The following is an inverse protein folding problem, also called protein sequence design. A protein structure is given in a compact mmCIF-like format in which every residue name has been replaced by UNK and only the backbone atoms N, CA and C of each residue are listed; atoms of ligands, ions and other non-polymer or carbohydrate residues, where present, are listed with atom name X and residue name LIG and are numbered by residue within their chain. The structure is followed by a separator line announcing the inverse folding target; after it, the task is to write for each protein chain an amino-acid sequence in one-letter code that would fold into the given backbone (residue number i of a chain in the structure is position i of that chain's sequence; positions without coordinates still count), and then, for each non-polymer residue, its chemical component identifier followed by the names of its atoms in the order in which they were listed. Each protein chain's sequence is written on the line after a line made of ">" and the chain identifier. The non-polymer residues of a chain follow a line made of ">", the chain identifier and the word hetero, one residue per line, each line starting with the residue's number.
data_IF_020094213592
#
_entry.id   IF_020094213592
#
_cell.length_a   1.000
_cell.length_b   1.000
_cell.length_c   1.000
_cell.angle_alpha   90.00
_cell.angle_beta   90.00
_cell.angle_gamma   90.00
#
_symmetry.space_group_name_H-M   'P 1'
#
loop_
_entity.id
_entity.type
_entity.pdbx_description
1 polymer ?
#
# COMPACT_ATOMS: atom_id res chain seq x y z
N UNK A 1 5.31 -37.51 13.48
CA UNK A 1 4.47 -35.88 13.79
C UNK A 1 3.60 -35.24 12.62
N UNK A 2 2.90 -34.43 13.17
CA UNK A 2 1.78 -33.85 12.33
C UNK A 2 2.03 -33.01 11.84
N UNK A 3 1.52 -32.37 11.20
CA UNK A 3 1.75 -31.34 10.05
C UNK A 3 0.35 -30.58 9.63
N UNK A 4 -0.66 -31.03 10.49
CA UNK A 4 -1.69 -30.60 10.35
C UNK A 4 -2.53 -30.69 11.53
N UNK A 5 -3.21 -29.00 12.27
CA UNK A 5 -4.34 -28.74 13.49
C UNK A 5 -5.46 -29.02 12.92
N UNK A 6 -6.06 -29.77 13.41
CA UNK A 6 -7.42 -30.21 13.54
C UNK A 6 -8.05 -30.55 14.70
N UNK A 7 -7.86 -30.87 15.73
CA UNK A 7 -7.71 -30.39 16.78
C UNK A 7 -7.35 -29.38 18.20
N UNK A 8 -7.61 -29.63 19.26
CA UNK A 8 -7.30 -28.95 20.21
C UNK A 8 -6.57 -29.73 20.92
N UNK A 9 -6.13 -30.93 21.10
CA UNK A 9 -4.83 -31.52 21.40
C UNK A 9 -3.56 -31.28 20.62
N UNK A 10 -3.91 -31.30 19.67
CA UNK A 10 -2.86 -30.87 18.55
C UNK A 10 -2.54 -29.56 18.92
N UNK A 11 -3.90 -28.75 18.52
CA UNK A 11 -3.06 -27.51 18.77
C UNK A 11 -2.21 -26.92 20.16
N UNK A 12 -2.79 -27.33 21.55
CA UNK A 12 -2.05 -26.95 22.35
C UNK A 12 -0.75 -27.83 22.39
N UNK A 13 -0.11 -28.82 21.92
CA UNK A 13 1.19 -29.51 21.47
C UNK A 13 1.97 -28.04 20.22
N UNK A 14 1.17 -27.69 19.66
CA UNK A 14 1.96 -26.96 18.60
C UNK A 14 2.27 -25.66 19.66
N UNK A 15 1.50 -24.71 20.42
CA UNK A 15 2.13 -23.92 21.96
C UNK A 15 3.20 -24.02 22.14
N UNK A 16 3.58 -25.32 22.35
CA UNK A 16 4.89 -25.94 23.14
C UNK A 16 5.69 -25.92 22.55
N UNK A 17 5.39 -26.51 20.90
CA UNK A 17 6.65 -26.82 20.41
C UNK A 17 6.70 -25.24 19.20
N UNK A 18 6.69 -24.25 19.06
CA UNK A 18 6.96 -22.87 18.62
C UNK A 18 8.07 -22.49 19.51
N UNK A 19 8.65 -21.91 19.10
CA UNK A 19 9.59 -20.56 19.45
C UNK A 19 9.02 -19.51 19.50
N UNK A 20 10.03 -18.54 20.01
CA UNK A 20 9.54 -17.12 19.87
C UNK A 20 9.04 -16.47 18.70
N UNK A 21 10.01 -17.00 17.66
CA UNK A 21 10.19 -16.20 16.61
C UNK A 21 9.43 -17.36 15.22
N UNK A 22 8.24 -16.98 15.02
CA UNK A 22 7.93 -17.67 14.15
C UNK A 22 7.71 -16.77 12.34
N UNK A 23 7.22 -17.70 11.17
CA UNK A 23 6.80 -17.41 9.60
C UNK A 23 5.86 -17.99 9.89
N UNK A 24 4.79 -16.69 9.32
CA UNK A 24 3.10 -17.01 9.41
C UNK A 24 3.07 -16.36 7.88
N UNK A 25 2.11 -17.52 7.05
CA UNK A 25 1.11 -17.26 6.03
C UNK A 25 -0.23 -17.80 5.82
N UNK A 26 -1.30 -16.60 5.55
CA UNK A 26 -2.41 -16.81 5.49
C UNK A 26 -2.84 -17.51 3.87
N UNK A 27 -3.53 -18.87 3.80
CA UNK A 27 -3.91 -19.64 2.45
C UNK A 27 -5.16 -18.96 2.49
N UNK A 28 -5.22 -17.84 1.55
CA UNK A 28 -6.40 -17.41 0.95
C UNK A 28 -7.61 -18.48 -0.01
N UNK A 29 -9.23 -18.45 -0.58
CA UNK A 29 -9.86 -19.51 -1.44
C UNK A 29 -8.97 -19.15 -2.95
N UNK A 30 -8.66 -17.94 -3.51
CA UNK A 30 -7.89 -17.89 -4.34
C UNK A 30 -6.22 -16.90 -4.01
N UNK A 31 -5.54 -17.45 -4.83
CA UNK A 31 -4.04 -16.89 -4.57
C UNK A 31 -3.96 -15.36 -4.38
N UNK A 32 -4.82 -14.98 -5.69
CA UNK A 32 -4.67 -13.47 -5.56
C UNK A 32 -6.30 -12.87 -5.08
N UNK A 33 -6.87 -13.50 -4.36
CA UNK A 33 -8.30 -12.77 -3.52
C UNK A 33 -7.85 -11.78 -2.72
N UNK A 34 -8.86 -10.64 -2.75
CA UNK A 34 -8.26 -10.03 -1.45
C UNK A 34 -8.49 -10.12 -0.54
N UNK A 35 -7.80 -10.31 0.43
CA UNK A 35 -8.08 -10.74 2.00
C UNK A 35 -9.06 -9.94 2.82
N UNK A 36 -9.70 -9.07 2.76
CA UNK A 36 -10.86 -8.60 3.39
C UNK A 36 -11.81 -9.38 2.76
N UNK A 37 -12.41 -10.27 1.50
CA UNK A 37 -13.26 -10.56 1.20
C UNK A 37 -13.75 -12.13 1.83
N UNK A 38 -12.82 -12.71 2.27
CA UNK A 38 -12.98 -14.11 3.14
C UNK A 38 -11.62 -14.24 3.98
N UNK A 39 -12.30 -14.76 5.02
CA UNK A 39 -11.03 -15.54 6.29
C UNK A 39 -10.43 -16.18 5.53
N UNK A 40 -9.32 -16.67 5.42
CA UNK A 40 -8.13 -17.51 5.04
C UNK A 40 -8.96 -18.81 5.08
N UNK A 41 -8.46 -19.92 4.46
CA UNK A 41 -8.42 -21.16 4.54
C UNK A 41 -7.81 -22.10 5.61
N UNK A 42 -6.69 -21.76 5.66
CA UNK A 42 -6.03 -22.25 6.54
C UNK A 42 -4.87 -21.16 6.82
N UNK A 43 -3.96 -21.69 7.86
CA UNK A 43 -3.14 -20.53 8.17
C UNK A 43 -1.63 -21.31 8.52
N UNK A 44 -0.46 -21.02 8.19
CA UNK A 44 0.88 -21.82 8.35
C UNK A 44 1.52 -21.47 8.82
N UNK A 45 2.06 -21.71 9.97
CA UNK A 45 2.71 -21.66 11.38
C UNK A 45 4.18 -21.92 10.99
N UNK A 46 5.68 -21.90 11.18
CA UNK A 46 6.88 -21.95 11.00
C UNK A 46 7.68 -21.59 12.03
N UNK A 47 8.02 -22.60 12.70
CA UNK A 47 9.73 -21.44 13.30
C UNK A 47 10.26 -21.65 12.39
N UNK A 48 10.94 -20.41 13.19
CA UNK A 48 12.37 -19.55 12.28
C UNK A 48 13.55 -20.62 12.50
N UNK A 49 13.42 -21.49 14.15
CA UNK A 49 15.13 -21.93 14.38
C UNK A 49 14.86 -23.57 14.07
N UNK A 50 13.38 -23.88 14.48
CA UNK A 50 13.66 -25.69 14.56
C UNK A 50 12.99 -26.00 12.96
N UNK A 51 12.81 -27.16 12.80
CA UNK A 51 12.70 -27.80 11.67
C UNK A 51 11.07 -28.40 12.11
N UNK A 52 10.09 -27.48 11.93
CA UNK A 52 8.63 -27.89 12.66
C UNK A 52 7.60 -26.17 12.05
N UNK A 53 7.13 -26.85 11.55
CA UNK A 53 5.60 -26.14 10.52
C UNK A 53 4.44 -26.90 10.41
N UNK A 54 3.66 -26.17 11.01
CA UNK A 54 1.91 -26.55 10.93
C UNK A 54 0.84 -25.81 10.30
N UNK A 55 0.23 -26.42 9.53
CA UNK A 55 -0.97 -25.36 9.20
C UNK A 55 -2.14 -26.10 9.89
N UNK A 56 -3.19 -24.61 10.35
CA UNK A 56 -3.83 -25.22 11.07
C UNK A 56 -5.40 -24.84 9.87
N UNK A 57 -6.09 -25.70 9.86
CA UNK A 57 -7.46 -25.73 9.11
C UNK A 57 -8.41 -24.78 9.74
N UNK A 58 -8.87 -24.11 8.56
CA UNK A 58 -9.86 -23.01 9.18
C UNK A 58 -11.26 -23.24 8.24
N UNK A 59 -11.00 -23.34 7.03
CA UNK A 59 -12.01 -23.70 6.28
C UNK A 59 -12.03 -24.37 5.26
N UNK A 60 -10.73 -25.30 5.01
CA UNK A 60 -10.30 -26.45 3.68
C UNK A 60 -11.36 -27.68 3.90
N UNK A 61 -11.86 -28.17 3.04
CA UNK A 61 -13.03 -29.38 3.65
C UNK A 61 -12.25 -30.97 4.02
N UNK A 62 -11.02 -30.77 3.47
CA UNK A 62 -10.38 -32.25 3.37
C UNK A 62 -10.00 -32.20 4.77
N UNK A 63 -10.27 -31.16 5.92
CA UNK A 63 -9.69 -31.51 7.01
C UNK A 63 -10.77 -30.50 8.39
N UNK A 64 -10.47 -30.94 9.81
CA UNK A 64 -11.39 -30.79 10.54
C UNK A 64 -11.03 -29.24 10.84
N UNK A 65 -12.46 -28.24 11.09
CA UNK A 65 -12.18 -26.91 11.13
C UNK A 65 -11.52 -26.48 12.26
N UNK A 66 -10.71 -25.58 12.85
CA UNK A 66 -10.35 -25.16 13.68
C UNK A 66 -10.74 -23.85 14.23
N UNK A 67 -11.25 -23.37 15.43
CA UNK A 67 -11.33 -22.10 15.51
C UNK A 67 -10.82 -20.68 15.48
N UNK A 68 -10.87 -20.24 14.51
CA UNK A 68 -10.01 -18.93 14.05
C UNK A 68 -9.36 -17.99 14.98
N UNK A 69 -10.29 -17.35 16.43
CA UNK A 69 -10.01 -17.30 17.58
C UNK A 69 -9.32 -17.31 18.38
N UNK A 70 -8.91 -18.66 18.44
CA UNK A 70 -8.15 -19.09 19.21
C UNK A 70 -6.39 -19.16 18.82
N UNK A 71 -6.41 -19.06 17.35
CA UNK A 71 -5.33 -18.61 16.79
C UNK A 71 -4.84 -17.45 17.08
N UNK A 72 -5.57 -16.96 16.94
CA UNK A 72 -5.36 -15.32 16.74
C UNK A 72 -4.85 -14.42 18.41
N UNK A 73 -5.11 -15.30 19.41
CA UNK A 73 -4.43 -15.17 20.90
C UNK A 73 -3.18 -15.87 21.22
N UNK A 74 -3.17 -17.32 20.56
CA UNK A 74 -2.14 -17.57 20.48
C UNK A 74 -1.47 -16.74 20.13
N UNK A 75 -1.18 -15.83 18.79
CA UNK A 75 0.17 -15.28 17.76
C UNK A 75 0.14 -14.25 18.60
N UNK A 76 -0.52 -13.41 19.18
CA UNK A 76 0.32 -12.29 20.22
C UNK A 76 1.07 -12.80 21.16
N UNK A 77 1.18 -14.38 21.45
CA UNK A 77 2.59 -14.70 22.56
C UNK A 77 3.86 -14.60 21.87
N UNK A 78 3.83 -15.07 20.70
CA UNK A 78 5.04 -14.79 19.84
C UNK A 78 6.02 -13.66 19.93
N UNK A 79 6.99 -13.09 20.16
CA UNK A 79 8.08 -12.42 20.13
C UNK A 79 7.85 -11.35 19.11
N UNK A 80 8.26 -12.47 18.11
CA UNK A 80 8.21 -11.86 16.19
C UNK A 80 7.38 -12.28 15.33
N UNK A 81 6.65 -12.07 14.52
CA UNK A 81 5.83 -12.76 13.93
C UNK A 81 6.47 -12.02 12.28
N UNK A 82 7.16 -12.80 11.52
CA UNK A 82 7.33 -12.39 9.90
C UNK A 82 6.43 -13.35 9.02
N UNK A 83 6.25 -12.35 7.79
CA UNK A 83 5.13 -12.69 7.06
C UNK A 83 5.71 -12.20 5.51
N UNK A 84 5.50 -12.74 4.14
CA UNK A 84 5.37 -12.01 3.28
C UNK A 84 5.14 -10.68 2.57
N UNK A 85 3.99 -10.47 3.29
CA UNK A 85 3.04 -9.26 2.69
C UNK A 85 2.32 -8.93 4.60
N UNK A 86 2.15 -8.34 5.29
CA UNK A 86 2.01 -7.89 6.61
C UNK A 86 0.67 -7.60 6.30
N UNK A 87 0.58 -6.61 5.08
CA UNK A 87 -0.83 -5.99 5.29
C UNK A 87 -2.01 -6.97 5.06
N UNK A 88 -1.82 -8.13 4.17
CA UNK A 88 -2.47 -9.39 3.58
C UNK A 88 -2.96 -10.05 5.23
N UNK A 89 -1.64 -10.35 5.64
CA UNK A 89 -1.96 -10.97 7.30
C UNK A 89 -2.57 -9.83 8.26
N UNK A 90 -2.57 -8.69 8.56
CA UNK A 90 -2.88 -7.88 8.97
C UNK A 90 -4.58 -7.96 8.97
N UNK A 91 -5.37 -8.85 8.02
CA UNK A 91 -6.90 -9.07 7.74
C UNK A 91 -7.43 -10.12 8.74
N UNK A 92 -6.23 -11.12 8.79
CA UNK A 92 -6.14 -12.33 9.87
C UNK A 92 -6.34 -11.87 11.26
N UNK A 93 -4.98 -11.50 11.42
CA UNK A 93 -4.35 -11.00 12.30
C UNK A 93 -3.35 -9.63 12.41
N UNK A 94 -3.59 -8.78 12.97
CA UNK A 94 -3.23 -7.24 13.09
C UNK A 94 -2.27 -7.58 14.76
N UNK A 95 -1.13 -7.15 14.42
CA UNK A 95 -0.20 -6.96 15.45
C UNK A 95 1.15 -6.30 15.30
N UNK A 96 1.31 -5.89 16.42
CA UNK A 96 2.35 -4.78 16.44
C UNK A 96 3.82 -5.49 16.61
N UNK A 97 4.18 -6.94 16.71
CA UNK A 97 4.92 -7.87 16.60
C UNK A 97 5.35 -8.66 15.49
N UNK A 98 4.41 -7.90 14.10
CA UNK A 98 4.20 -8.21 12.92
C UNK A 98 5.24 -7.52 12.20
N UNK A 99 6.27 -8.33 11.19
CA UNK A 99 7.47 -7.86 10.18
C UNK A 99 6.86 -8.05 8.76
N UNK A 100 6.81 -7.63 7.94
CA UNK A 100 6.76 -7.42 6.51
C UNK A 100 8.12 -7.49 5.66
N UNK A 101 8.27 -8.54 5.22
CA UNK A 101 9.86 -9.25 4.69
C UNK A 101 9.60 -8.61 3.44
N UNK A 102 8.68 -8.88 2.35
CA UNK A 102 9.16 -7.81 0.93
C UNK A 102 9.14 -6.31 0.91
N UNK A 103 8.69 -5.70 1.89
CA UNK A 103 9.44 -4.28 2.43
C UNK A 103 11.15 -4.17 2.92
N UNK A 104 11.60 -4.96 3.10
CA UNK A 104 12.71 -5.44 3.85
C UNK A 104 13.42 -5.67 2.43
N UNK A 105 13.21 -7.14 1.92
CA UNK A 105 13.64 -7.48 0.91
C UNK A 105 12.59 -8.10 -0.19
N UNK A 106 12.53 -7.58 -1.04
CA UNK A 106 11.29 -8.08 -2.30
C UNK A 106 11.63 -9.67 -2.84
N UNK A 107 11.11 -10.46 -2.57
CA UNK A 107 11.26 -12.00 -3.12
C UNK A 107 10.29 -12.11 -4.09
N UNK A 108 10.45 -12.43 -5.55
CA UNK A 108 8.99 -12.98 -6.29
C UNK A 108 9.28 -14.23 -6.33
N UNK A 109 8.94 -14.63 -5.21
CA UNK A 109 8.36 -15.91 -4.88
C UNK A 109 6.85 -16.67 -5.76
N UNK A 110 7.44 -17.90 -6.56
CA UNK A 110 5.54 -18.34 -7.12
C UNK A 110 4.53 -18.28 -6.53
N UNK A 111 3.62 -17.40 -6.59
CA UNK A 111 1.93 -17.76 -5.41
C UNK A 111 1.49 -18.69 -6.23
N UNK A 112 1.77 -19.64 -7.41
CA UNK A 112 1.08 -20.85 -7.69
C UNK A 112 1.99 -21.52 -7.97
N UNK A 113 2.07 -23.11 -7.17
CA UNK A 113 2.31 -24.50 -7.81
C UNK A 113 2.16 -25.07 -9.60
N UNK A 114 2.77 -26.01 -9.34
CA UNK A 114 1.99 -26.98 -10.77
C UNK A 114 0.80 -27.68 -10.50
N UNK A 115 0.75 -27.75 -9.48
CA UNK A 115 -0.82 -28.17 -8.50
C UNK A 115 -1.77 -26.93 -8.95
N UNK A 116 -1.44 -25.58 -8.79
CA UNK A 116 -2.51 -24.69 -8.67
C UNK A 116 -2.84 -24.68 -10.41
N UNK A 117 -2.10 -24.40 -11.02
CA UNK A 117 -2.28 -24.75 -12.49
C UNK A 117 -2.99 -25.82 -13.17
N UNK A 118 -2.16 -26.74 -12.52
CA UNK A 118 -3.45 -27.90 -13.04
C UNK A 118 -5.04 -28.19 -12.82
N UNK A 119 -4.66 -27.50 -11.49
CA UNK A 119 -6.54 -27.87 -10.80
C UNK A 119 -7.20 -26.89 -12.02
N UNK A 120 -6.83 -25.30 -11.97
CA UNK A 120 -7.06 -24.61 -12.44
C UNK A 120 -7.72 -24.35 -13.66
N UNK A 121 -6.77 -25.31 -14.55
CA UNK A 121 -7.06 -25.86 -15.91
C UNK A 121 -7.88 -26.91 -16.28
N UNK A 122 -7.76 -27.93 -15.27
CA UNK A 122 -8.98 -29.10 -15.12
C UNK A 122 -10.71 -28.75 -14.85
N UNK A 123 -10.87 -27.65 -13.81
CA UNK A 123 -11.38 -27.51 -13.36
C UNK A 123 -12.43 -25.85 -13.57
N UNK A 124 -11.67 -25.39 -14.02
CA UNK A 124 -12.16 -24.00 -14.39
C UNK A 124 -12.91 -23.21 -13.88
N UNK A 125 -12.41 -23.56 -12.25
CA UNK A 125 -13.22 -22.52 -11.27
C UNK A 125 -11.98 -21.78 -10.71
N UNK A 126 -12.43 -20.69 -10.86
CA UNK A 126 -11.10 -19.49 -10.85
C UNK A 126 -11.37 -18.71 -9.05
N UNK A 127 -12.56 -19.17 -8.56
CA UNK A 127 -13.35 -18.15 -7.50
C UNK A 127 -12.66 -19.18 -6.17
N UNK A 128 -12.51 -20.32 -6.17
CA UNK A 128 -12.26 -21.23 -4.78
C UNK A 128 -11.05 -22.04 -5.46
N UNK A 129 -9.93 -21.96 -5.89
CA UNK A 129 -9.28 -22.88 -6.62
C UNK A 129 -8.47 -23.32 -5.40
N UNK A 130 -8.19 -22.90 -4.31
CA UNK A 130 -7.47 -23.45 -3.13
C UNK A 130 -8.44 -24.48 -2.54
N UNK A 131 -9.41 -24.50 -2.40
CA UNK A 131 -10.20 -25.35 -2.01
C UNK A 131 -10.49 -26.82 -2.76
N UNK A 132 -10.10 -26.39 -3.98
CA UNK A 132 -9.94 -28.15 -4.63
C UNK A 132 -8.78 -29.10 -5.22
N UNK A 133 -7.77 -27.70 -4.32
CA UNK A 133 -6.43 -28.50 -4.25
C UNK A 133 -6.21 -29.07 -3.03
N UNK A 134 -5.77 -30.48 -2.98
CA UNK A 134 -5.19 -30.93 -1.55
C UNK A 134 -4.37 -30.32 -0.56
N UNK A 135 -4.88 -30.54 0.26
CA UNK A 135 -4.37 -29.48 1.54
C UNK A 135 -2.90 -29.79 1.94
N UNK A 136 -2.44 -31.25 1.47
CA UNK A 136 -1.22 -31.44 2.23
C UNK A 136 0.05 -30.43 0.92
N UNK A 137 -0.77 -29.93 -0.56
CA UNK A 137 -0.15 -29.25 -1.41
C UNK A 137 0.30 -27.99 -0.83
N UNK A 138 -1.09 -27.70 -0.10
CA UNK A 138 -0.62 -25.72 0.75
C UNK A 138 0.52 -25.97 1.85
N UNK A 139 0.82 -26.96 2.62
CA UNK A 139 1.33 -26.89 3.19
C UNK A 139 3.07 -27.24 2.37
N UNK A 140 3.17 -28.48 1.50
CA UNK A 140 4.54 -28.24 0.66
C UNK A 140 4.72 -26.85 -0.26
N UNK A 141 3.87 -25.86 -0.30
CA UNK A 141 3.93 -24.79 -0.78
C UNK A 141 4.82 -23.59 -0.15
N UNK A 142 3.86 -23.85 1.52
CA UNK A 142 4.24 -23.30 2.38
C UNK A 142 5.87 -23.21 2.84
N UNK A 143 6.47 -24.17 2.64
CA UNK A 143 7.41 -25.00 3.19
C UNK A 143 8.58 -24.46 1.89
N UNK A 144 8.39 -24.15 1.00
CA UNK A 144 8.88 -23.85 -0.49
C UNK A 144 9.26 -22.46 -0.03
N UNK A 145 7.75 -21.70 0.23
CA UNK A 145 8.01 -20.10 0.42
C UNK A 145 8.62 -19.96 1.44
N UNK A 146 9.00 -20.62 2.70
CA UNK A 146 9.76 -20.48 3.92
C UNK A 146 10.86 -20.21 3.72
N UNK A 147 11.46 -21.59 3.14
CA UNK A 147 13.11 -21.70 2.66
C UNK A 147 13.52 -20.56 1.93
N UNK A 148 12.42 -19.71 1.17
CA UNK A 148 12.60 -18.87 -0.03
C UNK A 148 13.09 -17.61 0.99
N UNK A 149 12.31 -17.29 2.06
CA UNK A 149 12.47 -16.31 3.04
C UNK A 149 13.43 -16.47 4.13
N UNK A 150 13.92 -17.99 4.39
CA UNK A 150 14.75 -17.65 5.40
C UNK A 150 15.81 -17.27 5.33
N UNK A 151 16.44 -16.84 4.08
CA UNK A 151 17.53 -15.63 3.82
C UNK A 151 17.53 -14.25 4.70
N UNK A 152 16.70 -14.20 4.23
CA UNK A 152 15.86 -12.46 4.39
C UNK A 152 15.71 -11.92 6.16
N UNK A 153 14.82 -13.26 6.41
CA UNK A 153 14.28 -13.17 8.18
C UNK A 153 16.34 -13.33 8.73
N UNK A 154 16.85 -14.06 8.70
CA UNK A 154 18.34 -14.22 9.34
C UNK A 154 18.92 -12.60 9.30
N UNK A 155 18.62 -11.78 8.08
CA UNK A 155 18.98 -10.42 7.92
C UNK A 155 18.38 -9.75 8.37
N UNK A 156 17.20 -9.93 8.59
CA UNK A 156 15.97 -8.79 8.92
C UNK A 156 16.02 -7.94 10.20
N UNK A 157 16.01 -6.50 9.65
CA UNK A 157 16.33 -5.38 10.77
C UNK A 157 14.71 -4.68 10.35
N UNK A 158 14.38 -4.65 12.08
CA UNK A 158 13.03 -3.34 11.93
C UNK A 158 13.19 -2.41 11.53
N UNK A 159 12.47 -1.69 10.33
CA UNK A 159 11.94 -0.39 10.35
C UNK A 159 10.97 0.00 10.64
N UNK A 160 10.48 0.66 11.48
CA UNK A 160 9.29 2.27 11.88
C UNK A 160 8.72 2.49 10.19
N UNK A 161 9.32 3.11 9.30
CA UNK A 161 8.27 3.18 8.27
C UNK A 161 7.92 2.55 7.58
N UNK A 162 8.56 1.16 7.52
CA UNK A 162 7.89 -0.46 7.23
C UNK A 162 6.66 -0.55 7.78
N UNK A 163 6.48 -0.51 9.12
CA UNK A 163 5.59 -1.52 9.53
C UNK A 163 4.48 0.22 9.37
N UNK A 164 4.78 1.46 9.41
CA UNK A 164 3.57 2.03 8.67
C UNK A 164 3.07 2.26 7.90
N UNK A 165 4.16 1.91 6.93
CA UNK A 165 3.53 1.86 5.23
C UNK A 165 2.61 0.75 5.37
N UNK A 166 2.64 -0.35 5.97
CA UNK A 166 1.94 -1.80 6.00
C UNK A 166 0.61 -1.29 6.80
N UNK A 167 0.69 -0.73 7.79
CA UNK A 167 -0.51 -0.47 8.63
C UNK A 167 -1.21 0.89 8.11
N UNK A 168 -0.89 1.72 7.15
CA UNK A 168 -2.24 2.87 6.88
C UNK A 168 -2.65 1.79 5.72
N UNK A 169 -1.63 1.44 4.75
CA UNK A 169 -2.63 0.54 3.60
C UNK A 169 -3.22 -0.38 3.69
N UNK A 170 -3.25 -1.15 4.88
CA UNK A 170 -4.08 -2.52 5.18
C UNK A 170 -5.25 -1.56 5.84
N UNK A 171 -5.05 -0.17 6.49
CA UNK A 171 -6.05 0.50 7.02
C UNK A 171 -7.52 0.98 5.55
N UNK A 172 -7.04 1.38 4.72
CA UNK A 172 -7.66 2.02 3.59
C UNK A 172 -7.54 0.42 3.14
N UNK A 173 -7.57 -0.29 2.71
CA UNK A 173 -8.07 -1.29 1.59
C UNK A 173 -9.08 -2.01 2.61
N UNK A 174 -9.20 -2.66 4.14
CA UNK A 174 -10.55 -2.79 4.70
C UNK A 174 -11.27 -2.18 4.76
N UNK A 175 -11.61 -0.91 4.49
CA UNK A 175 -12.19 -0.47 3.98
C UNK A 175 -13.49 -0.41 3.42
N UNK A 176 -12.99 -0.77 2.19
CA UNK A 176 -13.61 -0.88 0.44
C UNK A 176 -14.55 0.35 0.40
N UNK A 177 -14.91 0.35 -1.00
CA UNK A 177 -15.59 1.81 -1.52
C UNK A 177 -16.82 0.67 -2.05
N UNK A 178 -18.01 1.55 -1.26
CA UNK A 178 -19.84 0.84 -1.80
C UNK A 178 -19.57 1.16 -3.83
N UNK A 179 -19.82 0.31 -3.70
CA UNK A 179 -20.42 0.60 -5.20
C UNK A 179 -21.83 0.12 -5.54
N UNK A 180 -22.45 0.99 -6.60
CA UNK A 180 -24.15 0.77 -7.16
C UNK A 180 -24.08 0.23 -7.99
N UNK A 181 -25.48 -0.72 -8.89
CA UNK A 181 -25.90 -1.11 -9.74
C UNK A 181 -25.07 -0.88 -10.73
N UNK A 182 -24.84 0.92 -11.21
CA UNK A 182 -24.07 0.72 -12.55
C UNK A 182 -22.88 0.07 -12.80
N UNK A 183 -22.10 -0.30 -11.24
CA UNK A 183 -21.27 -0.77 -11.45
C UNK A 183 -20.43 -1.58 -13.00
N UNK A 184 -21.41 -2.62 -13.59
CA UNK A 184 -20.87 -3.24 -14.08
C UNK A 184 -21.19 -2.69 -15.32
N UNK A 185 -21.68 -1.64 -15.59
CA UNK A 185 -21.87 -0.88 -16.83
C UNK A 185 -20.46 -0.34 -17.59
N UNK A 186 -19.53 0.01 -16.30
CA UNK A 186 -18.26 0.79 -16.40
C UNK A 186 -17.18 -0.30 -16.93
N UNK A 187 -16.94 -1.40 -16.12
CA UNK A 187 -15.97 -2.21 -15.18
C UNK A 187 -15.86 -3.81 -15.80
N UNK A 188 -15.42 -3.95 -17.19
CA UNK A 188 -15.79 -5.44 -16.94
C UNK A 188 -14.30 -6.28 -16.58
N UNK A 189 -14.33 -6.72 -15.68
CA UNK A 189 -13.55 -7.13 -14.54
C UNK A 189 -13.31 -8.87 -15.26
N UNK A 190 -12.30 -9.24 -15.49
CA UNK A 190 -11.97 -10.50 -15.93
C UNK A 190 -12.87 -11.40 -14.61
N UNK A 191 -12.21 -10.84 -13.58
CA UNK A 191 -12.16 -11.48 -12.34
C UNK A 191 -12.88 -10.81 -10.85
N UNK A 192 -13.75 -10.15 -11.19
CA UNK A 192 -14.37 -9.45 -9.85
C UNK A 192 -14.45 -9.74 -8.63
N UNK A 193 -14.96 -11.09 -8.83
CA UNK A 193 -14.54 -11.91 -7.09
C UNK A 193 -13.39 -11.70 -6.38
N UNK A 194 -11.83 -11.42 -6.86
CA UNK A 194 -10.90 -11.33 -6.61
C UNK A 194 -10.76 -9.96 -6.10
N UNK A 195 -11.48 -9.17 -6.38
CA UNK A 195 -11.68 -7.88 -5.47
C UNK A 195 -13.39 -6.81 -5.07
N UNK A 196 -13.81 -7.92 -5.11
CA UNK A 196 -15.42 -7.71 -4.90
C UNK A 196 -16.14 -8.29 -4.09
N UNK A 197 -16.95 -7.89 -3.36
CA UNK A 197 -18.04 -8.42 -2.68
C UNK A 197 -19.11 -7.80 -2.36
N UNK A 198 -20.51 -8.45 -2.26
CA UNK A 198 -21.51 -7.59 -2.04
C UNK A 198 -21.69 -6.54 -2.85
N UNK A 199 -21.52 -5.17 -1.93
CA UNK A 199 -21.87 -3.57 -3.07
C UNK A 199 -20.23 -2.71 -2.53
N UNK A 200 -19.52 -3.87 -2.39
CA UNK A 200 -17.90 -3.56 -2.33
C UNK A 200 -16.99 -3.82 -3.05
N UNK A 201 -15.81 -2.80 -3.86
CA UNK A 201 -15.16 -2.96 -4.32
C UNK A 201 -13.67 -2.53 -3.47
N UNK A 202 -12.76 -3.45 -3.20
CA UNK A 202 -11.50 -3.38 -2.63
C UNK A 202 -10.23 -3.08 -3.37
N UNK A 203 -9.87 -1.82 -2.73
CA UNK A 203 -8.61 -1.66 -3.45
C UNK A 203 -7.42 -2.18 -2.70
N UNK A 204 -6.46 -2.51 -3.45
CA UNK A 204 -5.28 -3.32 -3.32
C UNK A 204 -3.98 -2.74 -3.69
N UNK A 205 -2.88 -1.94 -2.80
CA UNK A 205 -1.90 -1.45 -3.08
C UNK A 205 -0.88 -2.13 -2.88
N UNK A 206 0.30 -2.10 -4.17
CA UNK A 206 1.47 -2.60 -4.53
C UNK A 206 2.77 -1.96 -3.58
N UNK A 207 3.03 -1.79 -2.36
CA UNK A 207 3.71 -1.31 -1.77
C UNK A 207 5.14 -1.38 -2.48
N UNK A 208 5.59 -2.75 -3.04
CA UNK A 208 6.90 -2.97 -3.52
C UNK A 208 7.58 -2.33 -5.09
N UNK A 209 7.24 -0.96 -5.34
CA UNK A 209 7.28 -0.68 -6.55
C UNK A 209 9.12 -0.17 -6.55
N UNK A 210 9.28 -0.21 -7.56
CA UNK A 210 10.74 0.66 -7.55
C UNK A 210 11.29 2.07 -7.34
N UNK A 211 10.24 2.84 -7.26
CA UNK A 211 10.31 4.41 -6.41
C UNK A 211 9.59 4.37 -5.04
N UNK A 212 8.95 3.22 -4.37
CA UNK A 212 8.27 2.96 -3.28
C UNK A 212 6.82 3.75 -3.18
N UNK A 213 6.72 4.06 -4.54
CA UNK A 213 4.94 5.09 -4.48
C UNK A 213 4.36 3.73 -4.83
N UNK A 214 3.40 3.65 -3.77
CA UNK A 214 2.41 2.49 -3.87
C UNK A 214 1.43 2.62 -4.73
N UNK A 215 0.91 1.35 -5.92
CA UNK A 215 0.19 1.76 -7.01
C UNK A 215 -0.70 0.19 -6.84
N UNK A 216 -1.89 0.66 -7.75
CA UNK A 216 -2.95 -0.31 -7.44
C UNK A 216 -2.35 -1.69 -8.15
N UNK A 217 -2.55 -2.53 -7.73
CA UNK A 217 -2.77 -3.97 -8.16
C UNK A 217 -3.21 -4.14 -9.22
N UNK A 218 -2.79 -4.91 -10.21
CA UNK A 218 -3.00 -5.80 -11.23
C UNK A 218 -4.51 -6.39 -11.43
N UNK A 219 -4.70 -6.47 -10.51
CA UNK A 219 -6.12 -7.41 -10.09
C UNK A 219 -7.50 -6.81 -9.43
N UNK A 220 -6.92 -5.44 -9.06
CA UNK A 220 -8.35 -4.50 -9.03
C UNK A 220 -8.30 -3.40 -9.71
N UNK A 221 -9.25 -2.35 -9.63
CA UNK A 221 -9.42 -1.48 -10.25
C UNK A 221 -8.31 -0.30 -9.76
N UNK A 222 -7.56 0.18 -11.25
CA UNK A 222 -6.20 1.54 -11.07
C UNK A 222 -7.32 2.37 -10.90
N UNK A 223 -7.55 3.13 -9.67
CA UNK A 223 -8.19 4.00 -9.38
C UNK A 223 -7.55 5.71 -9.51
N UNK A 224 -6.02 5.43 -9.53
CA UNK A 224 -5.33 6.57 -9.85
C UNK A 224 -5.54 6.82 -12.25
N UNK A 225 -5.85 5.84 -12.05
CA UNK A 225 -6.27 6.62 -14.08
C UNK A 225 -7.77 6.23 -14.36
N UNK A 226 -8.31 6.34 -12.92
CA UNK A 226 -9.85 6.26 -13.45
C UNK A 226 -10.28 7.40 -14.28
N UNK A 227 -11.01 7.77 -15.52
CA UNK A 227 -11.27 9.42 -16.30
C UNK A 227 -12.61 9.77 -14.99
N UNK A 228 -12.46 11.21 -15.22
CA UNK A 228 -13.31 11.83 -15.01
C UNK A 228 -14.56 11.82 -15.48
N UNK A 229 -14.10 12.32 -16.76
CA UNK A 229 -15.39 12.12 -18.14
C UNK A 229 -16.08 11.20 -18.28
N UNK A 230 -15.83 10.35 -18.65
CA UNK A 230 -16.79 8.89 -18.76
C UNK A 230 -17.49 9.16 -17.82
N UNK A 231 -18.04 9.27 -16.54
CA UNK A 231 -18.92 8.64 -15.68
C UNK A 231 -18.94 7.32 -14.83
N UNK A 232 -17.88 6.58 -14.54
CA UNK A 232 -16.70 5.93 -14.66
C UNK A 232 -16.68 5.87 -12.63
N UNK A 233 -16.88 6.97 -12.63
CA UNK A 233 -16.44 7.29 -11.20
C UNK A 233 -17.72 7.43 -10.08
N UNK A 234 -18.79 7.57 -11.05
CA UNK A 234 -19.67 7.75 -10.45
C UNK A 234 -20.94 6.67 -9.85
N UNK A 235 -20.22 5.21 -9.95
CA UNK A 235 -20.22 4.15 -9.71
C UNK A 235 -20.05 4.04 -8.42
N UNK A 236 -19.09 4.86 -7.58
CA UNK A 236 -18.53 4.67 -6.27
C UNK A 236 -18.94 5.84 -5.35
N UNK A 237 -20.19 5.19 -4.44
CA UNK A 237 -20.65 6.28 -3.74
C UNK A 237 -20.73 6.10 -2.27
N UNK A 238 -20.87 6.76 -1.59
CA UNK A 238 -20.29 6.80 0.37
C UNK A 238 -21.50 5.50 0.77
N UNK A 239 -21.01 4.87 1.97
CA UNK A 239 -21.99 4.17 2.41
C UNK A 239 -22.44 4.98 4.07
N UNK A 240 -22.03 6.44 3.63
CA UNK A 240 -22.05 7.23 4.69
C UNK A 240 -23.15 8.18 4.88
N UNK A 241 -22.99 9.42 4.39
CA UNK A 241 -23.34 10.79 4.08
C UNK A 241 -23.01 11.09 2.65
N UNK A 242 -21.50 11.34 2.56
CA UNK A 242 -20.68 11.73 1.62
C UNK A 242 -19.61 11.13 1.28
N UNK A 243 -19.19 11.62 0.22
CA UNK A 243 -17.71 11.18 -0.05
C UNK A 243 -17.09 13.01 -0.27
N UNK A 244 -15.75 12.83 0.48
CA UNK A 244 -14.84 14.08 0.48
C UNK A 244 -13.81 14.07 0.13
N UNK A 245 -12.99 14.54 -1.16
CA UNK A 245 -11.86 14.54 -1.81
C UNK A 245 -11.13 15.64 -0.85
N UNK A 246 -9.75 15.30 -0.16
CA UNK A 246 -8.62 16.26 0.22
C UNK A 246 -7.53 16.13 -0.80
N UNK A 247 -7.09 16.74 -1.88
CA UNK A 247 -6.16 16.89 -3.15
C UNK A 247 -5.08 18.14 -2.37
N UNK A 248 -3.82 17.45 -2.75
CA UNK A 248 -2.98 18.41 -2.41
C UNK A 248 -2.57 18.68 -3.55
N UNK A 249 -2.32 20.76 -3.77
CA UNK A 249 -2.10 21.54 -4.41
C UNK A 249 -0.81 21.73 -4.42
N UNK A 250 0.38 21.61 -5.46
CA UNK A 250 1.57 21.73 -6.19
C UNK A 250 2.23 20.97 -4.73
N UNK A 251 1.52 20.08 -4.97
CA UNK A 251 2.51 19.03 -3.83
C UNK A 251 4.27 18.56 -4.14
N UNK A 252 4.62 17.98 -4.84
CA UNK A 252 6.24 18.05 -5.38
C UNK A 252 6.72 19.06 -5.20
N UNK A 253 6.30 20.48 -5.98
CA UNK A 253 7.35 21.88 -5.55
C UNK A 253 7.29 22.34 -4.33
N UNK A 254 5.98 21.80 -3.71
CA UNK A 254 6.18 22.09 -1.77
C UNK A 254 7.03 21.02 -1.51
N UNK A 255 7.47 19.93 -1.86
CA UNK A 255 8.38 18.93 -0.75
C UNK A 255 9.60 19.57 -1.50
N UNK A 256 9.55 19.64 -2.50
CA UNK A 256 10.82 20.21 -3.25
C UNK A 256 11.35 21.49 -2.51
N UNK A 257 10.87 22.39 -2.62
CA UNK A 257 11.04 23.58 -1.80
C UNK A 257 11.44 23.00 -0.32
N UNK A 258 10.83 22.09 0.51
CA UNK A 258 11.11 22.09 2.09
C UNK A 258 12.74 20.90 1.73
N UNK A 259 12.75 20.05 0.87
CA UNK A 259 14.03 20.35 1.42
C UNK A 259 15.20 20.82 0.64
N UNK A 260 15.15 21.45 -0.36
CA UNK A 260 16.24 22.95 -0.64
C UNK A 260 16.31 23.87 0.59
N UNK A 261 15.23 23.86 1.19
CA UNK A 261 15.29 25.07 2.51
C UNK A 261 14.75 26.58 1.26
N UNK A 262 13.54 26.41 0.26
CA UNK A 262 13.14 27.73 -0.58
C UNK A 262 11.85 27.81 0.19
N UNK A 263 12.01 29.43 0.49
CA UNK A 263 11.09 29.98 1.00
C UNK A 263 9.91 30.99 0.02
N UNK A 264 8.91 29.78 -0.52
CA UNK A 264 7.97 30.42 -1.47
C UNK A 264 7.17 31.97 -0.59
N UNK A 265 7.46 33.09 -1.40
CA UNK A 265 6.91 34.25 -0.62
C UNK A 265 5.33 33.93 -0.84
N UNK A 266 4.66 33.82 -1.63
CA UNK A 266 3.79 33.81 -2.02
C UNK A 266 2.87 32.56 -1.06
N UNK A 267 3.67 31.32 -0.89
CA UNK A 267 3.10 30.01 -0.86
C UNK A 267 3.00 28.98 -1.64
N UNK A 268 3.49 29.44 -2.69
CA UNK A 268 2.97 28.87 -4.47
C UNK A 268 4.26 28.72 -4.83
N UNK A 269 4.61 28.23 -5.31
CA UNK A 269 5.57 27.79 -5.98
C UNK A 269 5.26 28.35 -7.54
N UNK A 270 4.25 28.27 -7.91
CA UNK A 270 3.75 28.30 -9.67
C UNK A 270 3.41 29.99 -9.55
N UNK A 271 2.85 30.42 -8.33
CA UNK A 271 2.52 31.96 -8.37
C UNK A 271 3.63 32.46 -8.09
N UNK A 272 4.87 32.20 -7.75
CA UNK A 272 6.39 32.62 -7.14
C UNK A 272 6.58 32.83 -9.07
N UNK A 273 6.65 31.73 -9.50
CA UNK A 273 6.95 31.70 -10.63
C UNK A 273 6.63 32.41 -12.16
N UNK A 274 5.03 32.67 -11.64
CA UNK A 274 4.52 33.27 -12.74
C UNK A 274 4.78 34.90 -12.00
N UNK A 275 4.63 35.14 -11.05
CA UNK A 275 5.10 36.77 -10.76
C UNK A 275 6.54 37.13 -11.21
N UNK A 276 7.64 36.30 -10.71
CA UNK A 276 9.01 36.34 -11.35
C UNK A 276 9.16 36.74 -13.40
N UNK A 277 8.00 35.78 -13.92
CA UNK A 277 8.52 35.74 -15.37
C UNK A 277 6.97 36.45 -15.87
N UNK A 278 6.50 37.27 -15.00
CA UNK A 278 5.16 37.73 -15.97
C UNK A 278 3.73 36.86 -16.62
N UNK A 279 3.52 35.58 -16.30
CA UNK A 279 3.06 34.27 -17.03
C UNK A 279 1.88 34.41 -15.78
N UNK A 280 0.72 33.43 -16.98
CA UNK A 280 -0.25 33.16 -15.39
C UNK A 280 0.03 32.00 -14.64
N UNK A 281 -0.48 31.86 -13.47
CA UNK A 281 0.10 30.57 -12.98
C UNK A 281 -0.24 29.35 -13.62
N UNK A 282 -1.28 29.53 -14.48
CA UNK A 282 -1.82 28.26 -14.85
C UNK A 282 -0.77 27.50 -16.03
N UNK A 283 0.04 28.58 -16.56
CA UNK A 283 1.26 29.13 -17.86
C UNK A 283 2.72 28.20 -17.00
N UNK A 284 2.87 29.09 -15.60
CA UNK A 284 3.78 28.85 -15.04
C UNK A 284 3.56 27.09 -14.49
N UNK A 285 2.37 26.59 -14.06
CA UNK A 285 2.68 25.01 -13.86
C UNK A 285 2.51 24.38 -14.55
N UNK A 286 2.82 24.55 -15.63
CA UNK A 286 3.10 23.45 -16.84
C UNK A 286 4.67 23.94 -17.14
N UNK A 287 5.29 24.81 -16.99
CA UNK A 287 6.81 25.24 -17.43
C UNK A 287 7.25 24.81 -16.17
N UNK A 288 7.21 24.71 -14.95
CA UNK A 288 7.10 23.96 -13.47
C UNK A 288 7.86 22.84 -13.34
N UNK A 289 6.24 22.33 -14.07
CA UNK A 289 6.45 20.82 -13.96
C UNK A 289 7.15 20.09 -15.14
N UNK A 290 7.35 20.76 -16.32
CA UNK A 290 8.44 20.43 -17.65
C UNK A 290 9.94 20.41 -17.03
N UNK A 291 10.25 21.50 -16.25
CA UNK A 291 11.61 21.64 -15.75
C UNK A 291 11.72 20.54 -14.48
N UNK A 292 10.86 20.00 -13.78
CA UNK A 292 10.97 19.18 -12.82
C UNK A 292 10.93 18.05 -13.34
N UNK A 293 10.87 17.76 -14.03
CA UNK A 293 10.46 16.00 -14.76
C UNK A 293 11.29 16.36 -16.20
N UNK A 294 11.73 17.08 -16.58
CA UNK A 294 12.64 17.13 -18.18
C UNK A 294 13.98 17.53 -17.61
N UNK A 295 14.28 19.25 -17.94
CA UNK A 295 15.20 19.53 -17.91
C UNK A 295 15.21 21.16 -17.02
N UNK A 296 15.80 21.64 -16.23
CA UNK A 296 15.93 22.79 -15.86
C UNK A 296 16.61 23.71 -17.50
N UNK A 297 15.61 24.83 -17.91
CA UNK A 297 15.84 25.29 -18.74
C UNK A 297 16.85 26.48 -18.54
N UNK A 298 18.40 27.01 -19.38
CA UNK A 298 18.49 28.22 -19.23
C UNK A 298 18.04 29.07 -19.10
N UNK A 299 17.01 30.05 -19.55
CA UNK A 299 16.45 31.36 -19.23
C UNK A 299 15.79 31.31 -17.67
N UNK A 300 15.48 29.96 -17.11
CA UNK A 300 14.75 29.77 -15.72
C UNK A 300 15.77 29.07 -14.77
N UNK A 301 17.07 29.26 -14.69
CA UNK A 301 18.17 28.06 -13.49
C UNK A 301 18.38 29.09 -12.73
N UNK A 302 18.18 30.94 -13.26
CA UNK A 302 18.26 31.97 -12.03
C UNK A 302 17.29 31.99 -11.07
N UNK A 303 16.06 31.46 -11.46
CA UNK A 303 14.74 31.30 -10.30
C UNK A 303 15.45 30.34 -9.17
N UNK A 304 15.44 30.92 -7.85
CA UNK A 304 15.64 30.43 -6.87
C UNK A 304 15.47 29.11 -6.43
N UNK A 305 14.60 28.70 -6.39
CA UNK A 305 13.75 27.72 -6.46
C UNK A 305 14.56 26.27 -7.78
N UNK A 306 14.73 26.97 -8.49
CA UNK A 306 15.46 25.67 -9.87
C UNK A 306 16.88 26.00 -9.47
N UNK A 307 17.59 27.29 -9.13
CA UNK A 307 18.95 26.48 -8.50
C UNK A 307 19.13 26.23 -7.49
N UNK A 308 18.52 26.29 -6.34
CA UNK A 308 18.36 25.08 -5.00
C UNK A 308 17.69 23.66 -5.42
N UNK A 309 17.10 23.56 -6.46
CA UNK A 309 16.57 21.95 -6.59
C UNK A 309 17.60 21.78 -7.48
N UNK A 310 18.54 22.63 -8.68
CA UNK A 310 19.55 21.83 -9.40
C UNK A 310 20.87 21.59 -8.30
N UNK A 311 21.49 22.01 -7.60
CA UNK A 311 22.02 21.72 -6.76
C UNK A 311 21.73 20.16 -6.02
N UNK A 312 20.64 19.95 -5.59
CA UNK A 312 20.07 18.55 -4.83
C UNK A 312 20.22 17.62 -6.40
N UNK A 313 19.85 18.01 -7.15
CA UNK A 313 19.85 17.03 -8.12
C UNK A 313 21.25 16.58 -8.64
N UNK A 314 22.08 16.98 -8.55
CA UNK A 314 23.50 17.01 -8.35
C UNK A 314 24.23 16.28 -7.51
N UNK A 315 24.02 16.56 -6.39
CA UNK A 315 24.25 15.57 -5.25
C UNK A 315 23.85 14.45 -5.06
N UNK A 316 22.20 13.91 -5.42
CA UNK A 316 22.12 12.97 -5.41
C UNK A 316 22.48 12.11 -6.59
N UNK A 317 22.72 12.91 -7.53
CA UNK A 317 23.72 12.00 -8.82
C UNK A 317 24.92 11.65 -8.49
N UNK A 318 26.00 12.99 -7.86
CA UNK A 318 27.07 12.48 -7.63
C UNK A 318 27.13 10.86 -6.91
N UNK A 319 26.42 11.16 -5.63
CA UNK A 319 26.67 10.25 -4.52
C UNK A 319 26.04 9.18 -5.20
N UNK A 320 25.19 8.95 -6.18
CA UNK A 320 24.72 7.29 -6.96
C UNK A 320 25.95 6.90 -8.09
N UNK A 321 26.68 7.61 -8.80
CA UNK A 321 27.78 7.53 -9.49
C UNK A 321 28.68 7.27 -8.83
N UNK A 322 29.18 8.08 -7.80
CA UNK A 322 30.52 7.28 -6.68
C UNK A 322 30.26 6.55 -6.02
N UNK A 323 28.55 5.81 -5.66
CA UNK A 323 28.90 5.03 -4.67
C UNK A 323 28.12 3.77 -5.27
N UNK A 324 27.88 3.52 -6.35
CA UNK A 324 26.56 3.05 -6.96
C UNK A 324 25.15 3.07 -6.64
N UNK A 325 25.00 3.58 -5.61
CA UNK A 325 23.67 3.46 -4.81
C UNK A 325 23.18 5.06 -4.27
N UNK A 326 21.85 5.44 -3.78
CA UNK A 326 21.85 6.47 -3.53
C UNK A 326 21.17 6.09 -2.37
N UNK A 327 20.96 6.21 -1.25
CA UNK A 327 19.73 5.57 0.42
C UNK A 327 19.34 7.36 0.62
N UNK A 328 17.78 7.10 0.29
CA UNK A 328 17.01 7.69 1.38
C UNK A 328 16.94 7.39 2.79
N UNK A 329 17.29 8.30 3.78
CA UNK A 329 17.96 7.91 5.09
C UNK A 329 16.95 7.65 6.39
N UNK A 330 15.57 9.08 5.67
CA UNK A 330 14.94 8.90 6.99
C UNK A 330 13.86 7.39 6.16
N UNK A 331 13.79 6.39 5.27
CA UNK A 331 13.18 5.35 5.04
C UNK A 331 14.11 4.17 4.87
N UNK A 332 15.11 4.04 4.44
CA UNK A 332 16.07 3.22 4.01
C UNK A 332 15.90 2.45 2.81
N UNK A 333 15.61 3.48 1.96
CA UNK A 333 15.17 3.16 0.16
C UNK A 333 16.08 3.07 -0.07
N UNK A 334 17.10 2.55 -0.86
CA UNK A 334 18.25 1.91 -1.67
C UNK A 334 17.70 2.11 -3.42
N UNK A 335 18.32 2.64 -3.71
CA UNK A 335 18.12 3.23 -5.27
C UNK A 335 19.65 2.58 -5.73
N UNK A 336 20.07 1.51 -6.48
CA UNK A 336 21.11 0.85 -6.57
C UNK A 336 20.82 0.67 -8.72
N UNK A 337 22.54 1.16 -9.13
CA UNK A 337 23.10 1.41 -9.85
C UNK A 337 22.50 -0.04 -10.94
N UNK A 338 23.02 -1.10 -9.44
CA UNK A 338 22.70 -2.29 -10.57
C UNK A 338 21.52 -2.88 -11.08
N UNK A 339 20.32 -2.15 -10.60
CA UNK A 339 18.83 -2.60 -10.46
C UNK A 339 17.82 -1.06 -11.54
N UNK A 340 19.12 -0.43 -11.55
CA UNK A 340 18.25 0.62 -12.63
C UNK A 340 19.12 1.55 -13.57
N UNK A 341 18.69 0.23 -14.53
CA UNK A 341 19.85 0.56 -15.92
C UNK A 341 19.26 2.02 -16.74
N UNK A 342 20.13 3.10 -17.19
CA UNK A 342 19.83 4.07 -18.53
C UNK A 342 19.33 5.50 -17.32
N UNK A 343 19.89 5.36 -16.01
CA UNK A 343 19.23 6.49 -15.16
C UNK A 343 20.52 7.16 -15.67
N UNK A 344 19.82 8.41 -15.38
CA UNK A 344 20.43 9.68 -15.69
C UNK A 344 19.71 10.78 -13.91
N UNK A 345 20.23 11.65 -13.83
CA UNK A 345 20.00 12.72 -12.81
C UNK A 345 18.60 13.05 -12.49
N UNK A 346 17.72 13.72 -13.63
CA UNK A 346 16.38 13.62 -13.38
C UNK A 346 15.41 12.89 -13.14
N UNK A 347 15.83 11.57 -13.59
CA UNK A 347 15.33 10.55 -13.67
C UNK A 347 15.16 10.21 -12.55
N UNK A 348 16.64 9.74 -11.83
CA UNK A 348 17.06 9.65 -10.71
C UNK A 348 15.94 10.64 -9.03
N UNK A 349 15.98 11.69 -9.69
CA UNK A 349 15.80 12.69 -8.78
C UNK A 349 14.34 12.12 -8.55
N UNK A 350 13.50 12.25 -9.73
CA UNK A 350 12.08 12.24 -9.94
C UNK A 350 11.40 10.49 -9.07
N UNK A 351 12.79 9.56 -9.13
CA UNK A 351 12.48 8.91 -8.26
C UNK A 351 12.07 9.04 -6.84
N UNK A 352 13.65 9.42 -6.12
CA UNK A 352 13.42 10.13 -5.21
C UNK A 352 12.39 11.15 -4.54
N UNK A 353 11.51 12.14 -5.62
CA UNK A 353 10.83 12.59 -4.93
C UNK A 353 9.57 12.11 -4.74
N UNK A 354 9.23 11.23 -5.43
CA UNK A 354 8.05 10.09 -5.79
C UNK A 354 7.84 9.23 -4.79
N UNK A 355 9.26 8.77 -3.70
CA UNK A 355 9.63 8.15 -2.52
C UNK A 355 9.37 9.33 -1.01
N UNK A 356 9.83 9.87 -1.42
CA UNK A 356 9.49 11.28 -0.75
C UNK A 356 7.69 11.33 -0.62
N UNK A 357 7.02 11.95 -1.36
CA UNK A 357 5.95 11.98 -1.70
C UNK A 357 5.54 10.77 -0.58
N UNK A 358 5.45 9.58 -0.77
CA UNK A 358 4.80 8.94 -0.04
C UNK A 358 5.58 9.07 1.48
N UNK A 359 6.68 8.94 1.71
CA UNK A 359 7.20 9.26 3.08
C UNK A 359 6.59 10.16 3.54
N UNK A 360 6.09 11.12 3.07
CA UNK A 360 5.32 12.34 3.57
C UNK A 360 3.72 12.13 3.85
N UNK A 361 3.59 11.50 3.11
CA UNK A 361 1.89 10.74 2.67
C UNK A 361 1.41 9.65 3.82
N UNK A 362 2.43 8.97 3.97
CA UNK A 362 2.32 7.69 5.31
C UNK A 362 2.22 8.39 6.65
N UNK A 363 2.93 9.71 6.95
CA UNK A 363 2.61 10.46 8.24
C UNK A 363 1.53 11.21 8.47
N UNK A 364 1.08 11.68 7.42
CA UNK A 364 -0.20 12.18 7.58
C UNK A 364 -1.55 11.00 7.34
N UNK A 365 -1.40 9.84 6.58
CA UNK A 365 -2.28 9.10 7.16
C UNK A 365 -2.35 8.56 8.02
N UNK A 366 -1.27 8.16 9.12
CA UNK A 366 -1.24 8.10 10.66
C UNK A 366 -2.18 8.98 10.92
N UNK A 367 -1.93 10.46 11.07
CA UNK A 367 -2.62 11.06 11.82
C UNK A 367 -3.91 11.39 11.03
N UNK A 368 -4.64 11.09 10.03
CA UNK A 368 -5.76 10.38 9.78
C UNK A 368 -6.37 9.67 10.44
N UNK A 369 -6.06 8.13 10.05
CA UNK A 369 -6.28 7.46 11.04
C UNK A 369 -6.35 7.01 12.29
N UNK A 370 -5.32 7.74 12.88
CA UNK A 370 -5.64 8.08 14.69
C UNK A 370 -7.23 9.04 14.83
N UNK A 371 -6.85 9.90 13.84
CA UNK A 371 -8.17 10.72 14.13
C UNK A 371 -9.33 9.98 14.01
N UNK A 372 -10.13 9.65 12.90
CA UNK A 372 -11.19 8.60 12.86
C UNK A 372 -10.73 7.39 13.03
N UNK A 373 -9.96 6.91 14.08
CA UNK A 373 -10.22 5.81 14.75
C UNK A 373 -11.35 5.35 15.41
N UNK A 374 -11.94 4.36 15.33
CA UNK A 374 -13.60 4.05 15.88
C UNK A 374 -14.80 5.20 15.45
N UNK A 375 -14.25 5.53 14.27
CA UNK A 375 -15.85 6.38 13.80
C UNK A 375 -15.86 5.89 13.09
N UNK A 376 -17.01 6.75 12.11
CA UNK A 376 -18.10 5.99 11.23
C UNK A 376 -17.16 6.44 10.05
N UNK A 377 -16.62 7.76 9.91
CA UNK A 377 -16.17 8.03 9.07
C UNK A 377 -14.77 7.47 8.52
N UNK A 378 -14.66 6.84 7.12
CA UNK A 378 -13.64 5.97 6.62
C UNK A 378 -13.03 6.68 5.70
N UNK A 379 -11.39 6.14 5.81
CA UNK A 379 -10.73 6.91 5.07
C UNK A 379 -10.68 5.07 3.85
N UNK A 380 -10.83 5.51 2.65
CA UNK A 380 -11.36 4.63 1.64
C UNK A 380 -10.57 4.40 0.30
N UNK A 381 -10.08 5.53 0.07
CA UNK A 381 -8.89 5.66 -0.81
C UNK A 381 -8.17 6.06 -0.73
N UNK A 382 -6.74 6.46 -1.73
CA UNK A 382 -5.31 7.27 -1.68
C UNK A 382 -5.51 7.14 -3.12
N UNK A 383 -4.97 8.29 -3.72
CA UNK A 383 -4.24 8.46 -5.41
C UNK A 383 -3.27 9.28 -5.47
N UNK A 384 -2.27 8.98 -4.80
CA UNK A 384 -0.95 9.53 -4.37
C UNK A 384 -1.13 10.60 -3.64
N UNK A 385 -1.67 12.01 -4.46
CA UNK A 385 -1.65 13.56 -3.84
C UNK A 385 -3.17 13.79 -3.83
N UNK A 386 -4.13 12.79 -3.54
CA UNK A 386 -5.35 12.63 -2.78
C UNK A 386 -5.89 11.95 -2.05
N UNK A 387 -6.64 12.50 -0.93
CA UNK A 387 -6.81 11.35 0.06
C UNK A 387 -8.85 11.41 0.08
N UNK A 388 -9.38 10.17 0.19
CA UNK A 388 -10.75 9.92 -0.28
C UNK A 388 -11.20 9.97 1.35
N UNK A 389 -12.08 10.28 1.65
CA UNK A 389 -12.98 9.78 2.91
C UNK A 389 -14.31 9.83 2.45
N UNK A 390 -15.20 8.58 3.36
CA UNK A 390 -16.66 8.52 3.10
C UNK A 390 -17.17 8.88 4.92
N UNK A 391 -17.06 10.01 4.61
CA UNK A 391 -17.68 10.82 5.74
C UNK A 391 -19.36 10.43 6.22
N UNK A 392 -19.12 10.38 7.86
CA UNK A 392 -20.41 10.68 8.51
C UNK A 392 -20.46 11.94 9.31
N UNK A 393 -21.65 12.50 8.80
CA UNK A 393 -21.71 14.29 9.70
C UNK A 393 -21.90 14.02 10.97
N UNK A 394 -22.20 13.21 12.00
CA UNK A 394 -21.60 13.14 13.21
C UNK A 394 -19.96 13.18 13.36
N UNK A 395 -19.39 13.39 12.62
CA UNK A 395 -17.44 13.32 12.80
C UNK A 395 -17.19 14.89 12.30
N UNK A 396 -18.17 15.04 12.52
CA UNK A 396 -17.82 16.97 11.91
C UNK A 396 -16.06 17.42 12.28
N UNK A 397 -16.11 17.31 14.08
CA UNK A 397 -14.88 17.59 14.61
C UNK A 397 -13.87 17.03 14.29
N UNK A 398 -14.13 16.06 13.92
CA UNK A 398 -12.81 14.57 13.37
C UNK A 398 -12.13 15.63 11.78
N UNK A 399 -13.08 15.77 11.15
CA UNK A 399 -12.94 16.24 9.88
C UNK A 399 -12.21 17.79 9.22
N UNK A 400 -12.66 18.79 10.63
CA UNK A 400 -11.89 19.53 10.88
C UNK A 400 -10.43 19.69 11.37
N UNK A 401 -10.36 18.21 12.13
CA UNK A 401 -8.86 18.31 12.71
C UNK A 401 -8.35 17.67 11.64
N UNK A 402 -8.81 16.67 10.94
CA UNK A 402 -8.20 16.64 9.50
C UNK A 402 -7.22 17.24 8.37
N UNK A 403 -8.39 18.34 8.56
CA UNK A 403 -7.80 19.92 7.47
C UNK A 403 -6.57 20.44 8.51
N UNK A 404 -6.76 20.36 9.73
CA UNK A 404 -5.63 21.32 10.68
C UNK A 404 -4.12 20.20 10.28
N UNK A 405 -4.06 19.03 10.26
CA UNK A 405 -3.05 17.96 9.92
C UNK A 405 -2.45 18.55 8.39
N UNK A 406 -2.95 18.89 7.43
CA UNK A 406 -2.39 19.43 6.24
C UNK A 406 -2.00 21.14 6.56
N UNK A 407 -2.69 21.96 7.17
CA UNK A 407 -2.02 23.12 7.54
C UNK A 407 -0.89 22.90 8.06
N UNK A 408 -0.61 22.46 9.27
CA UNK A 408 0.17 22.19 10.16
C UNK A 408 1.86 21.97 10.02
N UNK A 409 1.47 21.17 8.43
CA UNK A 409 2.32 20.64 7.14
C UNK A 409 2.99 21.91 6.65
N UNK A 410 2.18 22.56 6.14
CA UNK A 410 2.47 24.00 5.27
C UNK A 410 1.77 23.34 4.12
N UNK A 411 0.65 22.42 4.03
CA UNK A 411 0.50 22.14 2.75
C UNK A 411 -1.11 22.59 2.06
N UNK A 412 -0.97 23.07 1.03
CA UNK A 412 -2.10 23.82 0.33
C UNK A 412 -3.33 22.53 -0.26
N UNK A 413 -4.15 22.93 0.01
CA UNK A 413 -5.47 21.26 -0.46
C UNK A 413 -6.22 22.34 -0.49
N UNK A 414 -7.03 21.44 -2.17
CA UNK A 414 -8.24 21.62 -2.15
C UNK A 414 -9.30 20.31 -2.13
N UNK A 415 -10.27 20.84 -1.41
CA UNK A 415 -11.58 20.04 -0.83
C UNK A 415 -12.72 20.38 -1.64
N UNK A 416 -13.20 18.95 -1.97
CA UNK A 416 -14.30 18.57 -2.63
C UNK A 416 -15.11 17.87 -2.45
N UNK A 417 -16.87 17.61 -1.92
CA UNK A 417 -17.93 16.70 -1.17
C UNK A 417 -18.50 16.71 -2.22
N UNK A 418 -19.59 15.24 -2.35
CA UNK A 418 -20.57 14.83 -3.30
C UNK A 418 -21.39 13.55 -2.81
N UNK A 419 -22.42 13.09 -3.36
CA UNK A 419 -22.89 11.94 -3.06
C UNK A 419 -22.46 10.74 -4.40
N UNK A 420 -20.98 10.77 -4.90
CA UNK A 420 -20.46 10.16 -5.70
C UNK A 420 -19.40 10.72 -6.62
N UNK A 421 -18.42 9.75 -6.53
CA UNK A 421 -17.03 10.31 -6.95
C UNK A 421 -17.03 10.75 -7.96
N UNK A 422 -17.53 11.27 -8.98
CA UNK A 422 -17.95 11.87 -10.16
C UNK A 422 -18.05 13.42 -9.80
N UNK A 423 -19.03 13.60 -9.14
CA UNK A 423 -19.63 14.64 -8.82
C UNK A 423 -19.38 15.67 -7.69
N UNK A 424 -18.39 15.55 -7.33
CA UNK A 424 -17.18 16.61 -6.46
C UNK A 424 -17.42 17.59 -6.49
N UNK A 425 -18.08 18.78 -5.84
CA UNK A 425 -18.16 20.11 -5.82
C UNK A 425 -17.30 20.58 -4.76
N UNK A 426 -16.64 21.96 -4.85
CA UNK A 426 -15.64 22.64 -3.95
C UNK A 426 -16.56 23.01 -2.62
N UNK A 427 -15.88 22.52 -1.58
CA UNK A 427 -16.11 22.86 -0.28
C UNK A 427 -16.00 24.23 0.37
#
# INVERSE_FOLDING_TARGET
>A
MFWLVETQEQFDKVQFELGPEIFVLPIQRHPEMHPSIYAPLCLYLRDVTQPKGFLVNYFHPEALQFDPLQVKEYLRTFKKIYTPDKKALSHTYFGTNTYDLNLFEHKEVKKQTHAHSYFSQRYHTEEDLNLIIPIVKHFEQCEIIFDEYLPVIKKYIPNEYHDDLSNVFWFIERNGLKVNSAFERYFDLKRPFLSRYNSYTFTQYNLNTTTGRPSNTFNSLNFAALPKENGSRSVFVPRNDFLLEIDLTAYHPTLIGQMVGYNSPTGDIYEDFAAEYGMDRTEAKGLVFKQLYGHIFDQYKDFEFFKLTQKLIEQIWSTFMKTGKYTVEQTGKVFKQSDLPNMNPQKLFNYVIQHWETYSNVAILKEIIYIINNKETKLVLYTYDAFLLDVNKQDKEEIKQILTVFKDKNLQIKTSYGPDYNTLQPL
#
